data_IF_237077913755
#
_entry.id   IF_237077913755
#
_cell.length_a   1.000
_cell.length_b   1.000
_cell.length_c   1.000
_cell.angle_alpha   90.00
_cell.angle_beta   90.00
_cell.angle_gamma   90.00
#
_symmetry.space_group_name_H-M   'P 1'
#
loop_
_entity.id
_entity.type
_entity.pdbx_description
1 polymer ?
#
# COMPACT_ATOMS: atom_id res chain seq x y z
N UNK A 1 -0.38 -25.42 -22.73
CA UNK A 1 -0.47 -24.30 -22.78
C UNK A 1 -1.33 -23.37 -21.72
N UNK A 2 -0.07 -22.65 -21.21
CA UNK A 2 -0.27 -21.57 -20.32
C UNK A 2 -1.25 -20.29 -20.77
N UNK A 3 -3.04 -20.17 -20.01
CA UNK A 3 -3.42 -19.03 -20.44
C UNK A 3 -2.78 -18.02 -19.76
N UNK A 4 -2.56 -17.44 -20.40
CA UNK A 4 -2.08 -16.31 -19.96
C UNK A 4 -3.57 -15.38 -19.36
N UNK A 5 -2.66 -14.95 -18.15
CA UNK A 5 -3.30 -13.71 -17.13
C UNK A 5 -3.65 -12.36 -18.25
N UNK A 6 -4.63 -12.38 -18.96
CA UNK A 6 -5.38 -11.70 -19.19
C UNK A 6 -5.12 -10.40 -18.48
N UNK A 7 -5.09 -8.76 -19.39
CA UNK A 7 -4.41 -7.54 -18.79
C UNK A 7 -6.29 -6.82 -18.86
N UNK A 8 -7.03 -6.99 -17.76
CA UNK A 8 -7.73 -6.11 -17.64
C UNK A 8 -7.70 -4.67 -17.54
N UNK A 9 -7.41 -3.52 -18.50
CA UNK A 9 -7.47 -2.44 -18.59
C UNK A 9 -8.37 -1.33 -18.29
N UNK A 10 -9.01 -1.80 -16.65
CA UNK A 10 -9.73 -0.71 -16.01
C UNK A 10 -8.60 -0.41 -14.73
N UNK A 11 -8.70 0.73 -14.37
CA UNK A 11 -8.76 1.09 -12.58
C UNK A 11 -9.12 0.61 -11.67
N UNK A 12 -8.38 -0.86 -11.58
CA UNK A 12 -8.60 -1.87 -10.52
C UNK A 12 -8.43 -0.82 -8.96
N UNK A 13 -8.98 -0.69 -8.72
CA UNK A 13 -9.03 0.12 -7.05
C UNK A 13 -7.31 -0.49 -6.81
N UNK A 14 -7.06 0.21 -5.81
CA UNK A 14 -5.84 -0.58 -5.14
C UNK A 14 -6.87 -0.25 -3.82
N UNK A 15 -7.36 -1.71 -3.46
CA UNK A 15 -7.74 -1.69 -2.23
C UNK A 15 -6.90 -2.96 -1.11
N UNK A 16 -6.67 -2.52 -0.51
CA UNK A 16 -6.52 -3.52 1.13
C UNK A 16 -6.39 -5.19 1.06
N UNK A 17 -7.78 -5.47 0.67
CA UNK A 17 -8.35 -6.27 0.21
C UNK A 17 -7.61 -7.72 -0.67
N UNK A 18 -7.61 -6.82 -1.95
CA UNK A 18 -6.79 -7.66 -2.95
C UNK A 18 -5.81 -7.85 -2.77
N UNK A 19 -4.72 -7.13 -1.61
CA UNK A 19 -3.51 -7.14 -1.87
C UNK A 19 -3.78 -8.82 -0.84
N UNK A 20 -4.27 -8.76 -0.05
CA UNK A 20 -4.15 -9.76 0.92
C UNK A 20 -4.96 -11.00 0.75
N UNK A 21 -5.84 -10.61 -0.49
CA UNK A 21 -6.62 -11.71 -0.91
C UNK A 21 -5.74 -12.34 -2.12
N UNK A 22 -4.48 -11.69 -2.73
CA UNK A 22 -3.58 -12.58 -3.43
C UNK A 22 -2.80 -13.13 -2.54
N UNK A 23 -2.22 -12.63 -1.59
CA UNK A 23 -1.10 -13.11 -0.65
C UNK A 23 -2.01 -14.53 -0.13
N UNK A 24 -3.33 -14.66 0.21
CA UNK A 24 -4.13 -16.00 0.51
C UNK A 24 -4.10 -16.75 0.01
N UNK A 25 -4.46 -16.47 -1.42
CA UNK A 25 -4.81 -16.99 -2.89
C UNK A 25 -3.13 -17.90 -3.10
N UNK A 26 -2.39 -16.98 -2.59
CA UNK A 26 -0.90 -18.35 -2.99
C UNK A 26 -0.57 -19.03 -1.95
N UNK A 27 -0.81 -18.80 -0.60
CA UNK A 27 -0.54 -19.96 0.72
C UNK A 27 -2.01 -21.17 0.13
N UNK A 28 -2.79 -21.27 -0.80
CA UNK A 28 -4.15 -21.64 -0.54
C UNK A 28 -3.18 -22.82 -1.84
N UNK A 29 -2.97 -22.07 -2.71
CA UNK A 29 -2.62 -23.09 -3.67
C UNK A 29 -1.28 -23.63 -3.32
N UNK A 30 -0.57 -23.58 -2.26
CA UNK A 30 0.41 -24.15 -1.79
C UNK A 30 1.62 -23.59 -2.24
N UNK A 31 2.17 -22.26 -2.63
CA UNK A 31 2.82 -21.85 -3.25
C UNK A 31 3.09 -20.29 -2.65
N UNK A 32 4.23 -19.78 -2.78
CA UNK A 32 4.86 -18.52 -2.63
C UNK A 32 4.81 -17.32 -3.68
N UNK A 33 4.39 -16.06 -3.41
CA UNK A 33 4.19 -15.49 -4.21
C UNK A 33 6.01 -15.12 -5.33
N UNK A 34 6.15 -14.66 -6.17
CA UNK A 34 7.61 -15.05 -7.04
C UNK A 34 8.21 -13.60 -6.30
N UNK A 35 9.45 -13.26 -6.60
CA UNK A 35 10.08 -12.34 -5.86
C UNK A 35 9.69 -10.60 -6.67
N UNK A 36 9.35 -10.44 -7.73
CA UNK A 36 8.82 -9.87 -8.35
C UNK A 36 6.87 -9.68 -8.06
N UNK A 37 6.13 -10.31 -7.27
CA UNK A 37 5.23 -10.30 -6.97
C UNK A 37 4.98 -9.84 -5.80
N UNK A 38 6.18 -10.54 -4.86
CA UNK A 38 6.36 -9.96 -3.31
C UNK A 38 6.31 -8.62 -3.33
N UNK A 39 7.24 -7.62 -4.42
CA UNK A 39 7.28 -5.96 -4.08
C UNK A 39 6.46 -5.29 -5.05
N UNK A 40 5.54 -6.33 -5.51
CA UNK A 40 4.33 -5.54 -6.46
C UNK A 40 3.39 -5.32 -5.14
N UNK A 41 3.16 -6.52 -4.52
CA UNK A 41 2.26 -6.41 -3.50
C UNK A 41 2.39 -5.27 -2.24
N UNK A 42 4.00 -5.63 -2.10
CA UNK A 42 4.47 -4.29 -1.05
C UNK A 42 4.43 -2.48 -1.53
N UNK A 43 4.23 -2.65 -2.85
CA UNK A 43 4.33 -1.25 -3.40
C UNK A 43 2.68 -0.72 -3.44
N UNK A 44 1.92 -1.92 -3.59
CA UNK A 44 0.27 -1.72 -3.81
C UNK A 44 -0.20 -0.91 -2.07
N UNK A 45 0.55 -2.28 -1.02
CA UNK A 45 0.33 -1.55 0.30
C UNK A 45 1.09 0.08 0.54
N UNK A 46 1.98 0.37 0.09
CA UNK A 46 2.24 1.61 0.34
C UNK A 46 1.51 2.60 -0.42
N UNK A 47 1.05 2.11 -1.39
CA UNK A 47 0.40 3.22 -2.56
C UNK A 47 -1.26 3.53 -1.20
N UNK A 48 -1.63 2.10 -1.12
CA UNK A 48 -2.71 2.31 -0.06
C UNK A 48 -3.05 2.94 1.33
N UNK A 49 -1.91 2.72 1.73
CA UNK A 49 -1.74 3.98 3.31
C UNK A 49 -1.38 4.64 2.59
N UNK A 50 -1.21 5.63 1.52
CA UNK A 50 -1.14 6.75 1.21
C UNK A 50 -2.33 7.71 0.47
N UNK A 51 -3.27 6.97 -0.01
CA UNK A 51 -4.96 7.18 -0.35
C UNK A 51 -5.31 7.09 0.91
N UNK A 52 -4.84 5.96 2.05
CA UNK A 52 -6.04 6.88 2.85
C UNK A 52 -5.60 7.91 3.26
N UNK A 53 -3.77 8.30 3.75
CA UNK A 53 -3.30 9.38 4.27
C UNK A 53 -3.97 10.95 3.63
N UNK A 54 -4.69 10.76 2.60
CA UNK A 54 -5.29 11.83 1.44
C UNK A 54 -6.08 11.78 2.26
N UNK A 55 -7.02 10.73 2.27
CA UNK A 55 -8.59 10.68 2.46
C UNK A 55 -8.62 11.42 4.26
N UNK A 56 -7.81 10.68 4.62
CA UNK A 56 -8.20 10.93 6.29
C UNK A 56 -7.51 12.61 6.30
N UNK A 57 -6.61 13.47 5.70
CA UNK A 57 -6.14 14.77 5.27
C UNK A 57 -7.03 15.45 4.66
N UNK A 58 -8.13 15.16 4.13
CA UNK A 58 -9.36 15.68 3.31
C UNK A 58 -10.18 15.78 4.27
N UNK A 59 -10.88 14.90 4.97
CA UNK A 59 -11.81 15.23 6.10
C UNK A 59 -11.65 16.03 7.15
N UNK A 60 -10.20 15.71 7.35
CA UNK A 60 -9.46 16.79 8.99
C UNK A 60 -9.35 18.06 8.18
N UNK A 61 -8.90 18.78 7.01
CA UNK A 61 -9.58 19.57 6.79
C UNK A 61 -10.49 20.43 6.84
N UNK A 62 -11.60 19.44 6.56
CA UNK A 62 -13.24 19.78 6.26
C UNK A 62 -14.09 19.81 8.01
N UNK A 63 -13.28 19.30 9.01
CA UNK A 63 -13.86 19.70 10.13
C UNK A 63 -14.11 20.50 11.09
N UNK A 64 -13.14 21.70 10.35
CA UNK A 64 -13.79 23.07 11.14
C UNK A 64 -12.09 23.08 11.92
N UNK A 65 -12.09 24.48 12.66
CA UNK A 65 -10.60 24.53 13.46
C UNK A 65 -10.60 23.52 14.94
N UNK A 66 -12.10 23.74 15.33
CA UNK A 66 -12.63 23.11 16.80
C UNK A 66 -11.54 21.06 16.33
N UNK A 67 -11.38 20.97 15.49
CA UNK A 67 -11.34 19.27 15.18
C UNK A 67 -9.32 19.04 15.55
N UNK A 68 -9.25 20.55 16.03
CA UNK A 68 -7.16 20.45 16.45
C UNK A 68 -7.28 20.21 17.75
N UNK A 69 -8.33 19.93 18.17
CA UNK A 69 -8.19 19.72 20.03
C UNK A 69 -7.60 17.97 20.37
N UNK A 70 -7.06 17.71 21.20
CA UNK A 70 -6.92 16.76 21.24
C UNK A 70 -7.82 15.55 22.10
N UNK A 71 -8.64 16.00 22.42
CA UNK A 71 -9.68 15.42 23.02
C UNK A 71 -11.04 15.06 21.86
N UNK A 72 -10.51 15.22 20.59
CA UNK A 72 -11.42 15.04 19.70
C UNK A 72 -10.63 14.04 18.75
N UNK A 73 -11.69 13.06 18.15
CA UNK A 73 -11.13 11.86 17.42
C UNK A 73 -10.36 12.34 15.90
N UNK A 74 -11.01 13.49 15.14
CA UNK A 74 -9.92 14.02 13.99
C UNK A 74 -9.02 14.43 14.48
N UNK A 75 -8.39 14.56 14.98
CA UNK A 75 -6.92 15.01 15.11
C UNK A 75 -6.43 13.50 15.74
N UNK A 76 -6.87 12.83 16.61
CA UNK A 76 -6.07 11.35 16.57
C UNK A 76 -5.89 10.36 15.39
N UNK A 77 -6.96 10.57 14.90
CA UNK A 77 -6.87 9.36 14.03
C UNK A 77 -5.61 10.36 12.83
N UNK A 78 -5.81 11.49 12.19
CA UNK A 78 -5.16 12.35 11.61
C UNK A 78 -3.48 12.41 11.86
N UNK A 79 -3.21 11.93 13.28
CA UNK A 79 -1.52 11.76 14.01
C UNK A 79 -1.44 10.50 13.74
N UNK A 80 -2.39 9.61 13.81
CA UNK A 80 -2.11 7.91 13.98
C UNK A 80 -1.61 7.62 12.32
N UNK A 81 -2.44 8.45 11.36
CA UNK A 81 -2.17 8.01 10.18
C UNK A 81 -0.97 8.81 9.87
N UNK A 82 -0.18 9.61 9.97
CA UNK A 82 0.71 10.46 9.65
C UNK A 82 1.89 9.21 10.74
N UNK A 83 1.70 8.83 11.35
CA UNK A 83 2.81 7.59 12.27
C UNK A 83 2.82 6.46 11.50
N UNK A 84 1.57 6.14 10.50
CA UNK A 84 1.52 4.96 9.83
C UNK A 84 2.18 5.09 8.71
N UNK A 85 2.37 5.98 7.93
CA UNK A 85 3.38 6.39 6.79
C UNK A 85 4.65 6.33 6.94
N UNK A 86 4.93 6.70 7.81
CA UNK A 86 6.21 6.80 8.37
C UNK A 86 7.03 5.04 8.63
N UNK A 87 6.35 4.44 8.85
CA UNK A 87 6.37 3.20 9.33
C UNK A 87 7.32 2.52 7.78
N UNK A 88 8.61 1.91 7.97
CA UNK A 88 9.07 1.12 6.93
C UNK A 88 8.53 0.48 6.37
N UNK A 89 7.32 -0.18 6.63
CA UNK A 89 6.51 -1.38 6.00
C UNK A 89 5.61 -0.46 5.08
N UNK A 90 5.22 1.10 5.10
CA UNK A 90 4.28 1.26 4.40
C UNK A 90 5.04 2.61 3.86
N UNK A 91 6.30 3.09 3.60
CA UNK A 91 7.02 4.08 3.03
C UNK A 91 6.54 4.06 1.38
N UNK A 92 5.61 4.93 1.06
CA UNK A 92 5.48 4.69 -0.31
C UNK A 92 6.61 4.48 -1.21
N UNK A 93 7.39 5.58 -1.09
CA UNK A 93 9.24 6.20 -1.94
C UNK A 93 9.62 4.88 -1.94
N UNK A 94 10.19 4.58 -0.77
CA UNK A 94 11.22 3.22 -0.42
C UNK A 94 10.31 1.89 -1.45
N UNK A 95 9.42 2.04 -0.72
CA UNK A 95 8.40 0.37 -1.71
C UNK A 95 8.40 1.05 -3.57
N UNK A 96 8.11 1.62 -3.90
CA UNK A 96 7.60 2.00 -5.15
C UNK A 96 8.99 2.09 -5.91
N UNK A 97 10.03 2.76 -5.42
CA UNK A 97 11.85 2.39 -5.87
C UNK A 97 12.22 1.28 -5.94
N UNK A 98 12.11 0.27 -4.54
CA UNK A 98 12.11 -0.92 -4.57
C UNK A 98 11.32 -2.25 -5.78
N UNK A 99 10.38 -1.50 -5.82
CA UNK A 99 9.70 -2.15 -6.71
C UNK A 99 10.09 -1.98 -8.31
N UNK A 100 10.27 -0.91 -9.19
CA UNK A 100 10.52 -0.22 -10.03
C UNK A 100 11.99 -1.09 -10.19
N UNK A 101 12.98 -0.92 -9.54
CA UNK A 101 13.84 -1.57 -9.60
C UNK A 101 14.39 -3.30 -9.94
N UNK A 102 13.10 -4.19 -9.37
CA UNK A 102 12.99 -5.33 -9.54
C UNK A 102 12.66 -5.34 -10.82
N UNK A 103 11.79 -4.63 -11.62
CA UNK A 103 11.19 -4.86 -12.52
C UNK A 103 12.12 -4.09 -13.86
N UNK A 104 12.71 -3.72 -13.49
CA UNK A 104 14.27 -3.32 -14.40
C UNK A 104 15.33 -4.37 -14.37
N UNK A 105 15.32 -5.25 -13.10
CA UNK A 105 15.66 -6.43 -13.18
C UNK A 105 17.51 -6.21 -12.17
N UNK A 106 17.24 -4.87 -11.33
CA UNK A 106 18.23 -4.79 -10.58
C UNK A 106 17.89 -4.65 -8.93
N UNK A 107 18.42 -5.36 -8.12
CA UNK A 107 18.68 -5.31 -6.78
C UNK A 107 17.93 -4.24 -5.87
N UNK A 108 16.73 -4.80 -4.94
CA UNK A 108 16.04 -3.63 -4.14
C UNK A 108 16.52 -2.67 -3.28
N UNK A 109 16.32 -1.41 -2.95
CA UNK A 109 17.06 -0.75 -2.20
C UNK A 109 16.74 -0.97 -0.95
N UNK A 110 15.71 -1.78 -0.18
CA UNK A 110 15.02 -2.51 0.91
C UNK A 110 14.87 -3.70 0.33
N UNK A 111 14.81 -4.97 1.81
CA UNK A 111 14.93 -5.98 1.77
C UNK A 111 13.80 -6.36 2.56
N UNK A 112 12.52 -5.16 2.74
CA UNK A 112 11.25 -5.37 3.83
C UNK A 112 10.93 -6.40 3.65
N UNK A 113 11.01 -7.65 1.87
CA UNK A 113 10.25 -8.51 1.40
C UNK A 113 10.81 -9.86 1.28
#
# INVERSE_FOLDING_TARGET
MRGGRGSAGGLRPVLAYDIARTVWQAGVDGGDLSFEERHAVQARQGYTVEIARQAVELVSRSSGASSIRTDCIPQQICQDMQGMTIHAGFNLTSLFEAYGRVRLGLPPTTQFA
#
